data_IF_003079773698
#
_entry.id   IF_003079773698
#
_cell.length_a   1.000
_cell.length_b   1.000
_cell.length_c   1.000
_cell.angle_alpha   90.00
_cell.angle_beta   90.00
_cell.angle_gamma   90.00
#
_symmetry.space_group_name_H-M   'P 1'
#
loop_
_entity.id
_entity.type
_entity.pdbx_description
1 polymer ?
#
# COMPACT_ATOMS: atom_id res chain seq x y z
N UNK A 1 14.11 -11.28 10.75
CA UNK A 1 14.46 -12.04 9.68
C UNK A 1 13.97 -13.64 9.81
N UNK A 2 13.80 -14.10 8.29
CA UNK A 2 13.43 -15.66 8.52
C UNK A 2 14.31 -15.89 7.77
N UNK A 3 14.87 -17.49 7.98
CA UNK A 3 15.85 -17.88 7.52
C UNK A 3 17.43 -17.31 7.68
N UNK A 4 18.51 -17.75 6.89
CA UNK A 4 20.03 -17.35 6.87
C UNK A 4 20.07 -16.46 5.75
N UNK A 5 20.53 -15.07 6.31
CA UNK A 5 21.17 -14.98 4.53
C UNK A 5 21.91 -15.18 3.49
N UNK A 6 21.92 -15.68 2.68
CA UNK A 6 22.46 -16.96 1.56
C UNK A 6 22.11 -15.83 0.16
N UNK A 7 22.69 -16.86 -0.77
CA UNK A 7 22.74 -16.39 -2.22
C UNK A 7 22.19 -17.46 -3.21
N UNK A 8 22.21 -18.76 -1.81
CA UNK A 8 21.28 -20.43 -2.73
C UNK A 8 20.02 -20.57 -1.91
N UNK A 9 19.51 -20.24 -0.16
CA UNK A 9 18.89 -20.88 0.43
C UNK A 9 17.58 -19.41 0.43
N UNK A 10 16.78 -19.49 0.49
CA UNK A 10 15.39 -18.77 0.81
C UNK A 10 15.83 -17.88 2.27
N UNK A 11 15.35 -16.79 1.94
CA UNK A 11 15.56 -16.22 3.36
C UNK A 11 14.91 -15.00 3.25
N UNK A 12 14.44 -14.28 4.06
CA UNK A 12 14.52 -12.65 4.11
C UNK A 12 13.74 -12.05 5.65
N UNK A 13 13.39 -10.81 5.54
CA UNK A 13 13.06 -10.28 6.87
C UNK A 13 11.68 -9.37 6.33
N UNK A 14 11.18 -9.03 7.54
CA UNK A 14 9.73 -7.84 7.32
C UNK A 14 10.36 -6.77 8.60
N UNK A 15 9.84 -6.05 8.40
CA UNK A 15 9.90 -4.48 9.23
C UNK A 15 8.78 -3.96 9.18
N UNK A 16 7.89 -3.97 10.20
CA UNK A 16 6.61 -3.29 10.53
C UNK A 16 7.13 -2.41 11.89
N UNK A 17 6.56 -0.83 11.14
CA UNK A 17 6.74 0.20 11.55
C UNK A 17 4.71 0.68 11.30
N UNK A 18 4.34 1.86 12.28
CA UNK A 18 3.82 2.31 12.06
C UNK A 18 2.52 2.85 10.99
N UNK A 19 3.62 3.17 10.05
CA UNK A 19 3.26 3.56 8.96
C UNK A 19 4.11 3.30 7.38
N UNK A 20 5.18 2.41 7.87
CA UNK A 20 6.36 1.75 7.16
C UNK A 20 6.29 0.05 7.54
N UNK A 21 5.61 -0.73 6.58
CA UNK A 21 5.59 -2.10 6.71
C UNK A 21 6.45 -2.32 5.09
N UNK A 22 7.56 -3.60 5.37
CA UNK A 22 8.36 -3.79 4.28
C UNK A 22 8.68 -5.04 4.40
N UNK A 23 8.11 -6.02 3.82
CA UNK A 23 7.92 -7.17 3.47
C UNK A 23 9.52 -7.73 2.19
N UNK A 24 10.66 -8.23 2.76
CA UNK A 24 11.75 -8.43 1.84
C UNK A 24 11.97 -10.12 1.43
N UNK A 25 11.92 -10.82 0.84
CA UNK A 25 11.90 -11.99 0.20
C UNK A 25 13.59 -12.36 -0.90
N UNK A 26 14.15 -13.38 -0.96
CA UNK A 26 15.49 -13.40 -1.74
C UNK A 26 15.32 -14.90 -1.87
N UNK A 27 14.94 -15.44 -2.83
CA UNK A 27 15.58 -16.56 -3.29
C UNK A 27 16.65 -16.67 -4.70
N UNK A 28 17.43 -16.68 -4.27
CA UNK A 28 19.27 -16.99 -4.96
C UNK A 28 19.04 -15.41 -5.54
N UNK A 29 19.03 -15.59 -7.24
CA UNK A 29 19.39 -13.97 -8.01
C UNK A 29 17.81 -13.31 -7.76
N UNK A 30 16.96 -14.13 -6.91
CA UNK A 30 15.29 -13.47 -7.30
C UNK A 30 14.76 -12.58 -6.17
N UNK A 31 14.68 -11.28 -5.81
CA UNK A 31 14.10 -10.45 -4.56
C UNK A 31 12.47 -10.17 -4.73
N UNK A 32 11.95 -9.95 -3.91
CA UNK A 32 10.78 -9.39 -4.08
C UNK A 32 10.19 -8.98 -2.60
N UNK A 33 10.10 -7.52 -3.04
CA UNK A 33 9.28 -6.96 -2.02
C UNK A 33 8.22 -6.56 -1.74
N UNK A 34 7.18 -7.28 -1.41
CA UNK A 34 5.33 -7.15 -1.25
C UNK A 34 5.18 -7.93 -0.69
N UNK A 35 4.23 -7.85 0.21
CA UNK A 35 3.16 -6.78 0.45
C UNK A 35 4.29 -5.54 1.06
N UNK A 36 4.38 -4.32 0.32
CA UNK A 36 5.40 -2.72 1.14
C UNK A 36 4.32 -1.95 1.56
N UNK A 37 3.86 -1.25 2.49
CA UNK A 37 3.22 0.37 2.98
C UNK A 37 3.86 0.77 2.93
N UNK A 38 3.49 2.50 2.81
CA UNK A 38 4.74 3.59 2.97
C UNK A 38 3.33 4.91 3.03
N UNK A 39 3.38 5.18 4.49
CA UNK A 39 1.74 5.98 4.93
C UNK A 39 2.49 7.25 5.50
N UNK A 40 1.41 7.96 6.20
CA UNK A 40 1.56 9.14 6.84
C UNK A 40 0.33 9.67 7.22
N UNK A 41 -0.05 10.03 8.27
CA UNK A 41 -0.53 10.69 9.02
C UNK A 41 -0.82 12.08 10.02
N UNK A 42 -0.43 12.98 10.21
CA UNK A 42 -0.79 13.67 8.95
C UNK A 42 -0.17 13.82 7.66
N UNK A 43 -0.82 13.65 6.25
CA UNK A 43 0.15 13.92 5.77
C UNK A 43 0.88 15.46 5.03
N UNK A 44 0.03 16.09 5.61
CA UNK A 44 0.46 17.80 6.33
C UNK A 44 0.56 17.98 7.52
N UNK A 45 1.80 18.58 8.29
CA UNK A 45 1.96 18.78 9.10
C UNK A 45 1.50 20.68 9.47
N UNK A 46 0.33 20.69 10.15
CA UNK A 46 -0.09 22.12 10.61
C UNK A 46 0.11 22.87 11.69
N UNK A 47 1.09 21.96 12.23
CA UNK A 47 1.53 22.77 13.73
C UNK A 47 2.93 22.24 14.12
N UNK A 48 3.75 22.63 15.14
CA UNK A 48 4.82 22.35 15.85
C UNK A 48 6.20 22.40 14.61
N UNK A 49 7.20 21.87 15.15
CA UNK A 49 8.36 21.89 14.24
C UNK A 49 8.62 21.73 12.96
N UNK A 50 7.42 20.86 12.34
CA UNK A 50 7.60 20.57 11.33
C UNK A 50 6.55 21.11 10.17
N UNK A 51 5.76 22.12 11.19
CA UNK A 51 4.31 23.44 10.13
C UNK A 51 4.72 23.45 8.92
N UNK A 52 4.34 23.13 7.73
CA UNK A 52 4.04 23.37 6.61
C UNK A 52 4.59 22.64 5.75
N UNK A 53 5.54 21.20 6.30
CA UNK A 53 6.24 20.10 5.88
C UNK A 53 4.62 19.15 5.17
N UNK A 54 5.07 19.06 3.66
CA UNK A 54 4.18 17.78 3.13
C UNK A 54 4.74 16.82 2.41
N UNK A 55 3.97 15.73 2.55
CA UNK A 55 4.63 14.68 2.26
C UNK A 55 3.65 13.65 1.08
N UNK A 56 3.78 12.88 0.49
CA UNK A 56 3.19 11.87 -0.67
C UNK A 56 2.12 12.78 -1.47
N UNK A 57 2.64 13.93 -1.64
CA UNK A 57 1.61 14.14 -2.86
C UNK A 57 1.72 13.80 -3.88
N UNK A 58 2.81 13.54 -4.88
CA UNK A 58 2.86 12.87 -5.94
C UNK A 58 1.76 11.79 -5.74
N UNK A 59 2.05 10.95 -5.16
CA UNK A 59 1.44 9.27 -4.76
C UNK A 59 0.26 9.92 -4.83
N UNK A 60 -0.58 10.50 -4.24
CA UNK A 60 -1.96 11.38 -4.14
C UNK A 60 -1.89 11.72 -5.30
N UNK A 61 -1.48 12.59 -5.96
CA UNK A 61 -1.80 13.24 -7.18
C UNK A 61 -1.96 12.54 -8.21
N UNK A 62 -1.11 11.13 -8.55
CA UNK A 62 -0.94 10.49 -9.68
C UNK A 62 -2.31 9.41 -9.47
N UNK A 63 -2.07 9.01 -7.94
CA UNK A 63 -4.02 7.99 -7.67
C UNK A 63 -4.78 8.68 -8.04
N UNK A 64 -5.06 10.42 -8.06
CA UNK A 64 -6.32 11.11 -8.46
C UNK A 64 -5.79 10.75 -9.72
N UNK A 65 -5.14 11.29 -10.81
CA UNK A 65 -5.30 11.52 -11.73
C UNK A 65 -5.54 10.10 -12.64
N UNK A 66 -5.25 9.08 -12.11
CA UNK A 66 -5.46 7.31 -12.24
C UNK A 66 -6.89 7.73 -11.91
N UNK A 67 -7.51 7.65 -10.99
CA UNK A 67 -8.86 7.45 -11.01
C UNK A 67 -9.99 8.53 -11.86
N UNK A 68 -9.03 9.68 -12.39
CA UNK A 68 -10.04 10.78 -13.00
C UNK A 68 -9.72 10.37 -14.37
N UNK A 69 -8.72 9.52 -15.16
CA UNK A 69 -8.30 8.66 -16.31
C UNK A 69 -9.66 7.31 -17.02
N UNK A 70 -9.94 6.75 -15.30
CA UNK A 70 -11.04 5.93 -15.40
C UNK A 70 -12.35 6.07 -16.15
N UNK A 71 -13.49 5.26 -17.37
CA UNK A 71 -14.22 5.44 -17.53
C UNK A 71 -15.60 5.18 -16.67
N UNK A 72 -16.49 5.75 -16.41
CA UNK A 72 -17.21 5.72 -15.42
C UNK A 72 -17.86 4.34 -15.22
N UNK A 73 -17.86 3.32 -15.91
CA UNK A 73 -18.05 2.04 -15.62
C UNK A 73 -16.94 1.30 -14.80
N UNK A 74 -15.65 1.76 -15.18
CA UNK A 74 -14.54 1.57 -14.05
C UNK A 74 -14.22 2.15 -13.32
N UNK A 75 -14.56 3.41 -12.81
CA UNK A 75 -14.76 4.13 -11.89
C UNK A 75 -15.52 3.79 -10.65
N UNK A 76 -17.15 2.65 -11.39
CA UNK A 76 -18.05 2.47 -10.24
C UNK A 76 -17.30 0.99 -9.78
N UNK A 77 -16.53 0.34 -10.40
CA UNK A 77 -15.71 -1.15 -9.82
C UNK A 77 -14.36 -0.66 -8.97
N UNK A 78 -13.80 0.47 -9.31
CA UNK A 78 -12.43 1.07 -8.74
C UNK A 78 -13.13 1.52 -6.94
N UNK A 79 -14.19 2.30 -7.47
CA UNK A 79 -14.60 3.30 -5.70
C UNK A 79 -15.29 2.34 -5.27
N UNK A 80 -15.30 1.46 -3.89
CA UNK A 80 -15.46 0.86 -3.40
C UNK A 80 -15.97 1.56 -2.18
N UNK A 81 -15.80 2.55 -2.03
CA UNK A 81 -16.99 3.80 -1.15
C UNK A 81 -16.02 5.02 -1.22
N UNK A 82 -17.41 6.33 -1.14
CA UNK A 82 -16.86 7.33 -1.37
C UNK A 82 -16.82 8.25 0.19
N UNK A 83 -17.08 7.34 1.38
CA UNK A 83 -17.08 7.96 2.39
C UNK A 83 -16.06 7.20 3.40
N UNK A 84 -14.85 7.59 3.91
CA UNK A 84 -14.49 6.93 5.24
C UNK A 84 -14.79 7.02 6.20
N UNK A 85 -15.91 5.89 6.78
CA UNK A 85 -16.81 6.13 7.67
C UNK A 85 -16.18 5.41 9.00
N UNK A 86 -15.02 4.63 9.19
CA UNK A 86 -14.56 3.98 9.82
C UNK A 86 -13.23 3.38 9.18
N UNK A 87 -11.97 2.49 10.29
CA UNK A 87 -11.15 1.83 9.65
C UNK A 87 -11.20 0.30 8.81
N UNK A 88 -11.93 0.38 7.85
CA UNK A 88 -12.38 -0.50 6.57
C UNK A 88 -11.11 -0.96 6.14
N UNK A 89 -9.66 -0.52 6.72
CA UNK A 89 -8.36 -1.10 5.81
C UNK A 89 -8.43 -2.45 6.43
N UNK A 90 -7.87 -3.22 5.23
CA UNK A 90 -7.73 -4.59 4.89
C UNK A 90 -6.54 -5.27 6.01
N UNK A 91 -5.74 -3.86 6.84
CA UNK A 91 -4.41 -4.11 7.64
C UNK A 91 -5.02 -3.74 9.31
N UNK A 92 -6.22 -4.22 9.48
CA UNK A 92 -6.72 -4.01 10.91
C UNK A 92 -6.01 -5.20 12.04
N UNK A 93 -5.76 -4.36 13.33
CA UNK A 93 -4.91 -4.95 14.04
C UNK A 93 -5.59 -6.90 14.28
N UNK A 94 -4.72 -7.54 14.65
CA UNK A 94 -5.39 -9.28 14.78
C UNK A 94 -6.27 -9.27 13.39
N UNK A 95 -6.11 -9.08 12.37
CA UNK A 95 -7.03 -9.47 11.31
C UNK A 95 -5.65 -10.21 10.03
N UNK A 96 -4.86 -10.48 10.37
CA UNK A 96 -3.61 -10.67 9.63
C UNK A 96 -3.98 -11.88 8.66
N UNK A 97 -4.93 -12.50 8.61
CA UNK A 97 -6.01 -13.78 8.10
C UNK A 97 -6.75 -13.04 7.33
N UNK A 98 -7.29 -11.71 6.58
CA UNK A 98 -8.31 -11.18 5.94
C UNK A 98 -7.76 -12.19 4.56
N UNK A 99 -8.97 -12.93 4.21
CA UNK A 99 -9.79 -13.19 3.01
C UNK A 99 -10.12 -11.90 2.07
N UNK A 100 -9.01 -11.57 0.98
CA UNK A 100 -9.02 -10.44 -0.21
C UNK A 100 -10.10 -10.95 -1.15
N UNK A 101 -11.24 -9.99 -1.11
CA UNK A 101 -12.70 -10.02 -2.07
C UNK A 101 -11.77 -9.74 -3.96
N UNK A 102 -11.09 -9.42 -3.95
CA UNK A 102 -10.21 -8.55 -4.87
C UNK A 102 -11.36 -7.73 -5.67
N UNK A 103 -11.69 -7.29 -4.53
CA UNK A 103 -13.12 -6.06 -5.63
C UNK A 103 -11.77 -4.99 -6.00
N UNK A 104 -12.34 -4.15 -7.23
CA UNK A 104 -11.48 -3.44 -7.85
C UNK A 104 -11.59 -3.43 -9.46
N UNK A 105 -10.23 -2.77 -10.35
CA UNK A 105 -10.37 -3.09 -11.62
C UNK A 105 -9.66 -3.85 -11.93
N UNK A 106 -9.58 -4.96 -12.23
CA UNK A 106 -7.98 -5.32 -12.94
C UNK A 106 -7.18 -4.82 -13.88
N UNK A 107 -5.72 -4.67 -14.25
CA UNK A 107 -5.04 -3.99 -14.34
C UNK A 107 -5.30 -4.49 -16.30
N UNK A 108 -5.52 -5.26 -16.81
CA UNK A 108 -6.01 -5.83 -18.32
C UNK A 108 -7.21 -5.35 -18.44
N UNK A 109 -8.19 -4.33 -18.02
CA UNK A 109 -9.13 -3.64 -18.21
C UNK A 109 -9.27 -2.43 -18.42
N UNK A 110 -7.68 -1.98 -18.21
CA UNK A 110 -7.26 -0.79 -18.74
C UNK A 110 -7.23 -0.59 -20.11
N UNK A 111 -7.09 -1.35 -20.98
CA UNK A 111 -6.67 -1.18 -21.81
C UNK A 111 -7.86 -0.65 -23.02
#
# INVERSE_FOLDING_TARGET
VMGKPSDKEPWGWQLDGHHLIINYFVLGDQVVMTPAFWGSEPIIAHAGKYKGTSILQEEQNDGLAMVNALTEAQRKKAILSSSKTSNQNVGEAYKDNVVLDYAGVAVKEFT
#
